data_IF_520662975462
#
_entry.id   IF_520662975462
#
_cell.length_a   1.000
_cell.length_b   1.000
_cell.length_c   1.000
_cell.angle_alpha   90.00
_cell.angle_beta   90.00
_cell.angle_gamma   90.00
#
_symmetry.space_group_name_H-M   'P 1'
#
loop_
_entity.id
_entity.type
_entity.pdbx_description
1 polymer ?
#
# COMPACT_ATOMS: atom_id res chain seq x y z
N UNK A 1 -40.43 -26.26 -0.07
CA UNK A 1 -39.42 -25.01 -0.71
C UNK A 1 -39.00 -24.27 0.29
N UNK A 2 -37.15 -25.07 -0.02
CA UNK A 2 -36.29 -25.04 1.37
C UNK A 2 -36.21 -23.43 1.16
N UNK A 3 -36.12 -23.21 2.90
CA UNK A 3 -36.03 -22.26 3.15
C UNK A 3 -34.11 -22.13 2.93
N UNK A 4 -33.23 -21.90 1.64
CA UNK A 4 -32.49 -21.13 1.92
C UNK A 4 -31.95 -19.95 2.55
N UNK A 5 -31.05 -19.94 3.35
CA UNK A 5 -30.40 -18.78 3.87
C UNK A 5 -29.44 -17.94 3.20
N UNK A 6 -29.71 -17.39 2.14
CA UNK A 6 -29.60 -16.08 1.51
C UNK A 6 -29.26 -14.99 2.06
N UNK A 7 -27.96 -14.70 1.91
CA UNK A 7 -27.45 -13.44 2.33
C UNK A 7 -27.11 -12.59 0.96
N UNK A 8 -27.47 -11.51 1.41
CA UNK A 8 -27.26 -10.27 0.61
C UNK A 8 -25.81 -9.63 0.92
N UNK A 9 -24.46 -9.37 -0.05
CA UNK A 9 -23.40 -8.04 -0.21
C UNK A 9 -23.56 -7.23 -1.17
N UNK A 10 -23.48 -6.07 -0.35
CA UNK A 10 -23.77 -4.53 -1.29
C UNK A 10 -22.30 -4.00 -0.90
N UNK A 11 -21.24 -3.74 -2.27
CA UNK A 11 -19.80 -3.26 -2.10
C UNK A 11 -20.56 -1.87 -3.03
N UNK A 12 -19.90 -0.98 -2.80
CA UNK A 12 -19.82 0.30 -3.76
C UNK A 12 -19.06 1.57 -3.08
N UNK A 13 -18.73 2.08 -3.97
CA UNK A 13 -17.54 3.68 -3.61
C UNK A 13 -18.09 4.43 -2.94
N UNK A 14 -17.65 5.30 -2.10
CA UNK A 14 -18.58 6.33 -1.78
C UNK A 14 -17.72 7.32 -2.22
N UNK A 15 -17.96 8.77 -2.80
CA UNK A 15 -17.46 9.72 -2.89
C UNK A 15 -17.94 11.07 -1.92
N UNK A 16 -16.59 11.21 -1.08
CA UNK A 16 -16.22 12.53 -0.51
C UNK A 16 -16.46 13.77 -0.57
N UNK A 17 -17.67 14.08 -1.00
CA UNK A 17 -18.42 15.55 -1.74
C UNK A 17 -18.07 16.44 -0.58
N UNK A 18 -17.84 16.15 0.50
CA UNK A 18 -17.58 17.22 1.50
C UNK A 18 -15.84 17.44 1.71
N UNK A 19 -15.47 18.01 0.66
CA UNK A 19 -14.26 19.11 0.27
C UNK A 19 -15.47 20.79 0.15
N UNK A 20 -15.73 20.95 1.07
CA UNK A 20 -16.29 22.43 1.24
C UNK A 20 -15.02 23.00 0.94
N UNK A 21 -14.45 23.53 -0.46
CA UNK A 21 -13.79 24.92 -0.27
C UNK A 21 -13.01 24.97 0.29
N UNK A 22 -11.98 24.43 0.68
CA UNK A 22 -10.60 25.05 1.15
C UNK A 22 -9.57 25.48 0.20
N UNK A 23 -10.40 26.98 -0.57
CA UNK A 23 -9.54 28.10 -0.85
C UNK A 23 -9.16 28.36 0.50
N UNK A 24 -7.65 27.70 0.66
CA UNK A 24 -6.47 28.47 1.65
C UNK A 24 -6.00 29.92 0.41
N UNK A 25 -6.67 31.21 1.07
CA UNK A 25 -6.18 32.47 0.24
C UNK A 25 -4.67 32.35 1.03
N UNK A 26 -3.74 32.08 0.05
CA UNK A 26 -2.48 32.52 0.01
C UNK A 26 -2.71 34.38 -0.31
N UNK A 27 -2.66 35.11 0.76
CA UNK A 27 -2.24 36.80 1.28
C UNK A 27 -1.26 36.29 1.42
N UNK A 28 -0.25 36.90 1.16
CA UNK A 28 0.01 37.72 0.10
C UNK A 28 1.83 38.30 0.54
N UNK A 29 2.40 38.42 -1.03
CA UNK A 29 3.62 38.56 -0.94
C UNK A 29 4.28 38.62 -2.18
N UNK A 30 3.41 39.93 -2.67
CA UNK A 30 4.36 40.79 -4.14
C UNK A 30 5.70 39.93 -4.95
N UNK A 31 5.88 38.88 -5.55
CA UNK A 31 7.17 39.41 -6.23
C UNK A 31 6.88 39.18 -8.01
N UNK A 32 6.71 40.04 -8.62
CA UNK A 32 6.70 40.79 -9.90
C UNK A 32 7.71 40.22 -10.36
N UNK A 33 7.81 39.22 -11.21
CA UNK A 33 8.67 38.35 -12.24
C UNK A 33 8.33 39.09 -13.52
N UNK A 34 9.21 39.90 -13.52
CA UNK A 34 9.36 40.97 -14.79
C UNK A 34 10.32 39.97 -15.61
N UNK A 35 9.51 38.85 -16.86
CA UNK A 35 10.33 38.41 -17.81
C UNK A 35 11.08 39.13 -18.82
N UNK A 36 12.33 39.24 -18.50
CA UNK A 36 13.07 40.01 -19.77
C UNK A 36 13.19 39.18 -20.93
N UNK A 37 12.19 39.60 -21.70
CA UNK A 37 12.45 39.41 -23.11
C UNK A 37 13.39 39.45 -24.26
N UNK A 38 14.42 38.75 -24.44
CA UNK A 38 15.22 39.39 -25.42
C UNK A 38 14.63 39.72 -26.70
N UNK A 39 15.14 40.93 -26.95
CA UNK A 39 14.80 41.46 -28.36
C UNK A 39 16.48 42.07 -29.21
N UNK A 40 16.95 41.22 -30.07
CA UNK A 40 17.97 41.80 -30.72
C UNK A 40 17.41 42.70 -31.71
N UNK A 41 18.18 43.57 -31.85
CA UNK A 41 17.94 45.01 -32.73
C UNK A 41 18.77 45.25 -33.75
N UNK A 42 18.49 45.19 -35.24
CA UNK A 42 18.84 44.63 -36.37
C UNK A 42 19.36 46.34 -36.50
N UNK A 43 20.85 46.50 -37.36
CA UNK A 43 21.05 47.88 -38.18
C UNK A 43 19.94 48.09 -39.27
N UNK A 44 20.29 48.86 -39.59
CA UNK A 44 19.96 49.01 -41.18
C UNK A 44 20.07 50.57 -41.63
N UNK A 45 21.08 50.83 -42.33
CA UNK A 45 21.26 52.05 -42.90
C UNK A 45 20.22 52.93 -43.37
N UNK A 46 20.06 54.41 -43.04
CA UNK A 46 20.09 55.49 -44.46
C UNK A 46 20.97 56.78 -44.05
N UNK A 47 20.96 57.49 -45.29
CA UNK A 47 21.32 58.74 -45.96
C UNK A 47 20.96 59.92 -45.86
N UNK A 48 21.27 60.64 -45.64
CA UNK A 48 20.99 62.28 -46.70
C UNK A 48 21.53 63.44 -45.74
N UNK A 49 22.74 63.67 -46.41
CA UNK A 49 22.98 65.26 -46.57
C UNK A 49 22.68 66.79 -45.96
N UNK A 50 23.69 67.26 -45.53
CA UNK A 50 24.17 68.48 -45.79
C UNK A 50 23.80 69.95 -44.79
N UNK A 51 25.05 71.09 -44.76
CA UNK A 51 26.38 70.97 -44.18
C UNK A 51 26.44 72.06 -43.47
N UNK A 52 27.75 72.52 -42.73
CA UNK A 52 28.16 73.91 -41.88
C UNK A 52 28.22 74.14 -40.98
N UNK A 53 29.28 74.17 -40.31
CA UNK A 53 31.01 74.69 -40.56
C UNK A 53 31.67 74.70 -39.18
N UNK A 54 32.99 75.01 -39.23
CA UNK A 54 34.11 75.80 -38.52
C UNK A 54 34.98 74.20 -37.36
N UNK A 55 35.92 74.28 -38.25
CA UNK A 55 37.27 74.34 -37.94
C UNK A 55 37.82 73.82 -36.67
N UNK A 56 39.05 73.61 -36.08
CA UNK A 56 40.23 73.65 -35.98
C UNK A 56 41.36 72.61 -35.69
N UNK A 57 42.41 72.18 -36.57
CA UNK A 57 43.85 71.70 -36.41
C UNK A 57 44.48 71.85 -35.58
N UNK A 58 45.22 71.23 -34.72
CA UNK A 58 47.05 71.02 -34.95
C UNK A 58 47.32 69.67 -34.30
N UNK A 59 49.01 69.32 -35.22
CA UNK A 59 49.74 68.14 -34.64
C UNK A 59 50.63 68.98 -33.80
N UNK A 60 51.41 67.91 -32.82
CA UNK A 60 52.96 67.89 -33.29
C UNK A 60 53.73 66.91 -32.27
N UNK A 61 54.77 66.27 -32.31
CA UNK A 61 55.52 65.03 -32.10
C UNK A 61 56.38 65.38 -30.91
N UNK A 62 56.85 64.09 -30.55
CA UNK A 62 58.16 63.10 -29.53
C UNK A 62 58.98 64.45 -28.65
N UNK A 63 59.18 63.48 -27.70
CA UNK A 63 60.59 64.22 -26.95
C UNK A 63 60.84 62.56 -26.03
N UNK A 64 61.90 61.96 -26.61
CA UNK A 64 62.57 61.10 -25.47
C UNK A 64 63.45 61.41 -24.56
N UNK A 65 63.07 61.23 -22.86
CA UNK A 65 63.72 61.41 -22.22
C UNK A 65 64.61 60.49 -21.68
N UNK A 66 66.16 60.13 -21.78
CA UNK A 66 66.91 59.21 -20.68
C UNK A 66 66.92 59.70 -19.15
N UNK A 67 66.18 58.27 -18.62
CA UNK A 67 66.05 58.66 -17.10
C UNK A 67 68.09 58.15 -16.60
N UNK A 68 68.85 58.55 -15.60
CA UNK A 68 69.98 57.78 -15.22
C UNK A 68 69.65 56.76 -13.93
N UNK A 69 70.48 55.23 -14.52
CA UNK A 69 70.40 54.16 -13.77
C UNK A 69 70.68 54.01 -12.32
N UNK A 70 70.93 54.95 -11.68
CA UNK A 70 71.62 55.33 -10.09
C UNK A 70 70.33 55.08 -9.42
N UNK A 71 68.96 55.02 -9.51
CA UNK A 71 67.97 55.25 -8.82
C UNK A 71 67.39 54.28 -8.74
N UNK A 72 67.58 52.64 -9.73
CA UNK A 72 66.83 51.45 -9.63
C UNK A 72 67.35 50.52 -8.87
N UNK A 73 68.55 50.81 -8.59
CA UNK A 73 68.98 49.65 -6.87
C UNK A 73 68.24 50.06 -5.71
N UNK A 74 67.29 51.43 -5.76
CA UNK A 74 66.29 51.34 -4.39
C UNK A 74 64.89 50.75 -4.59
N UNK A 75 64.97 50.47 -5.81
CA UNK A 75 63.22 50.10 -6.33
C UNK A 75 63.27 48.81 -6.18
N UNK A 76 64.00 48.07 -6.35
CA UNK A 76 64.46 46.48 -6.34
C UNK A 76 63.86 45.63 -4.80
N UNK A 77 63.80 46.25 -4.33
CA UNK A 77 63.59 46.09 -2.86
C UNK A 77 61.84 46.31 -2.77
N UNK A 78 61.50 47.67 -3.15
CA UNK A 78 59.85 48.34 -2.81
C UNK A 78 59.10 47.85 -3.86
N UNK A 79 59.18 47.73 -5.11
CA UNK A 79 58.34 47.23 -6.03
C UNK A 79 57.53 46.08 -6.28
N UNK A 80 58.11 44.96 -5.52
CA UNK A 80 56.98 43.43 -5.24
C UNK A 80 55.89 43.67 -4.39
N UNK A 81 56.34 44.60 -3.13
CA UNK A 81 55.55 45.36 -2.22
C UNK A 81 54.29 46.38 -2.55
N UNK A 82 54.89 47.08 -3.14
CA UNK A 82 53.92 48.06 -4.22
C UNK A 82 53.47 47.42 -5.27
N UNK A 83 53.45 46.37 -5.93
CA UNK A 83 52.53 45.39 -6.86
C UNK A 83 51.98 44.79 -6.18
N UNK A 84 51.79 44.13 -5.09
CA UNK A 84 51.33 43.21 -4.20
C UNK A 84 49.87 44.10 -4.05
N UNK A 85 50.26 45.29 -3.45
CA UNK A 85 49.57 46.51 -2.50
C UNK A 85 48.22 46.72 -3.66
N UNK A 86 48.91 47.04 -5.00
CA UNK A 86 48.07 47.19 -6.50
C UNK A 86 47.17 46.40 -6.52
N UNK A 87 47.55 45.27 -6.65
CA UNK A 87 46.92 44.10 -7.63
C UNK A 87 46.03 44.11 -6.27
N UNK A 88 46.04 43.67 -5.02
CA UNK A 88 45.10 43.74 -4.05
C UNK A 88 43.80 44.59 -3.79
N UNK A 89 44.67 45.90 -4.54
CA UNK A 89 43.07 47.00 -4.16
C UNK A 89 42.52 46.89 -5.37
N UNK A 90 42.58 46.29 -6.36
CA UNK A 90 42.22 46.30 -8.25
C UNK A 90 41.19 44.88 -7.75
N UNK A 91 41.80 43.58 -6.96
CA UNK A 91 41.30 42.65 -6.61
C UNK A 91 39.95 43.24 -5.51
N UNK A 92 40.73 43.82 -5.08
CA UNK A 92 39.37 44.36 -3.56
C UNK A 92 38.39 44.99 -4.07
N UNK A 93 38.70 45.84 -5.01
CA UNK A 93 37.69 46.66 -5.72
C UNK A 93 36.42 45.93 -6.43
N UNK A 94 36.98 45.29 -7.28
CA UNK A 94 36.21 44.74 -8.17
C UNK A 94 35.17 43.07 -7.11
N UNK A 95 35.77 42.73 -6.03
CA UNK A 95 35.37 41.80 -5.56
C UNK A 95 33.74 42.05 -5.15
N UNK A 96 32.91 40.99 -5.01
CA UNK A 96 31.76 41.16 -5.04
C UNK A 96 31.40 40.93 -3.08
N UNK A 97 32.29 40.68 -2.42
CA UNK A 97 32.19 40.60 -1.32
C UNK A 97 32.41 41.87 -0.26
N UNK A 98 31.34 42.22 0.08
CA UNK A 98 31.24 43.53 0.84
C UNK A 98 31.95 44.21 1.66
N UNK A 99 32.59 42.67 2.78
CA UNK A 99 33.32 42.97 4.09
C UNK A 99 35.07 43.40 3.32
N UNK A 100 35.35 42.85 2.84
CA UNK A 100 36.92 42.97 2.21
C UNK A 100 36.97 44.70 1.75
N UNK A 101 35.95 45.11 1.31
CA UNK A 101 36.25 46.47 0.57
C UNK A 101 35.94 47.36 1.53
N UNK A 102 35.55 47.21 2.79
CA UNK A 102 35.05 48.31 3.94
C UNK A 102 36.63 48.05 4.73
N UNK A 103 36.94 46.41 4.59
CA UNK A 103 38.29 46.26 5.62
C UNK A 103 39.63 47.03 4.93
N UNK A 104 39.33 47.18 3.57
CA UNK A 104 40.64 47.47 3.06
C UNK A 104 40.57 49.45 3.13
N UNK A 105 39.37 49.40 3.21
CA UNK A 105 39.27 51.19 2.97
C UNK A 105 39.61 52.34 4.40
N UNK A 106 38.85 50.85 5.57
CA UNK A 106 39.12 52.07 6.91
C UNK A 106 40.50 51.66 7.43
N UNK A 107 40.32 52.55 8.45
CA UNK A 107 41.72 53.12 9.27
C UNK A 107 41.29 53.11 10.41
N UNK A 108 42.21 52.71 11.32
CA UNK A 108 42.32 52.51 12.63
C UNK A 108 41.22 51.54 13.61
N UNK A 109 40.42 52.66 13.83
CA UNK A 109 39.59 51.36 15.08
C UNK A 109 38.04 51.13 13.93
N UNK A 110 37.77 51.99 12.85
CA UNK A 110 36.99 51.50 12.09
C UNK A 110 37.04 50.27 11.25
N UNK A 111 38.51 49.97 11.16
CA UNK A 111 39.09 48.62 10.24
C UNK A 111 39.20 47.79 10.94
N UNK A 112 39.36 47.88 12.09
CA UNK A 112 38.35 46.68 13.34
C UNK A 112 37.37 46.29 13.49
N UNK A 113 36.80 47.10 13.57
CA UNK A 113 35.29 47.63 13.68
C UNK A 113 34.97 46.23 12.17
N UNK A 114 34.77 46.77 11.12
CA UNK A 114 34.44 46.05 9.74
C UNK A 114 35.37 44.97 10.08
N UNK A 115 36.60 44.47 10.57
CA UNK A 115 36.89 42.49 10.68
C UNK A 115 36.23 42.03 11.88
N UNK A 116 35.64 42.48 12.60
CA UNK A 116 34.91 42.39 13.35
C UNK A 116 33.02 41.61 12.79
N UNK A 117 32.97 42.78 12.02
CA UNK A 117 31.76 42.51 11.87
C UNK A 117 31.67 41.51 10.66
N UNK A 118 32.56 41.24 10.04
CA UNK A 118 32.73 40.71 8.51
C UNK A 118 33.29 39.03 9.35
N UNK A 119 33.71 38.96 10.47
CA UNK A 119 34.15 37.90 11.12
C UNK A 119 32.77 36.74 11.43
N UNK A 120 31.83 37.87 12.27
CA UNK A 120 30.87 37.80 12.53
C UNK A 120 29.83 37.26 11.35
N UNK A 121 29.39 37.88 10.32
CA UNK A 121 28.62 37.54 9.42
C UNK A 121 28.89 36.11 8.81
N UNK A 122 30.70 35.80 9.00
CA UNK A 122 31.25 34.55 7.88
C UNK A 122 30.87 33.77 9.63
N UNK A 123 31.01 33.65 10.43
CA UNK A 123 31.06 32.77 11.71
C UNK A 123 29.11 32.12 11.15
N UNK A 124 28.01 33.28 11.47
CA UNK A 124 26.49 32.91 10.99
C UNK A 124 26.27 32.41 10.03
N UNK A 125 26.81 32.69 8.69
CA UNK A 125 26.74 32.06 7.41
C UNK A 125 26.90 30.62 7.93
N UNK A 126 28.32 30.29 8.36
CA UNK A 126 28.95 28.75 8.30
C UNK A 126 28.00 28.20 9.11
N UNK A 127 27.70 28.64 10.79
CA UNK A 127 26.52 28.13 10.93
C UNK A 127 25.18 27.76 10.40
N UNK A 128 24.35 28.07 9.79
CA UNK A 128 23.59 28.24 8.93
C UNK A 128 23.93 27.67 7.81
N UNK A 129 24.76 27.32 7.21
CA UNK A 129 25.49 26.61 6.32
C UNK A 129 25.09 24.94 6.96
N UNK A 130 25.80 24.98 7.93
CA UNK A 130 25.83 23.32 8.93
C UNK A 130 24.67 23.05 9.46
N UNK A 131 23.77 24.02 9.94
CA UNK A 131 22.06 23.72 9.98
C UNK A 131 21.64 23.13 8.73
N UNK A 132 22.16 23.76 7.81
CA UNK A 132 21.17 23.15 6.69
C UNK A 132 21.62 21.93 6.18
N UNK A 133 22.72 21.50 6.29
CA UNK A 133 23.64 20.65 5.63
C UNK A 133 22.90 19.19 6.19
N UNK A 134 23.03 19.61 7.78
CA UNK A 134 22.09 19.00 8.82
C UNK A 134 20.74 18.29 8.27
N UNK A 135 20.33 19.41 8.05
CA UNK A 135 18.39 19.22 7.66
C UNK A 135 18.12 18.24 6.40
N UNK A 136 19.34 18.71 5.14
CA UNK A 136 19.06 18.05 4.13
C UNK A 136 20.03 16.37 4.26
N UNK A 137 20.56 16.24 5.21
CA UNK A 137 21.37 15.00 5.77
C UNK A 137 20.20 14.09 6.28
N UNK A 138 18.88 14.71 7.62
CA UNK A 138 18.31 14.41 7.94
C UNK A 138 17.26 13.86 6.99
N UNK A 139 17.10 13.70 5.82
CA UNK A 139 15.94 14.19 4.69
C UNK A 139 14.73 14.19 4.69
N UNK A 140 14.04 15.34 5.41
CA UNK A 140 13.04 15.14 5.90
C UNK A 140 11.71 15.45 4.49
N UNK A 141 10.83 14.58 5.16
CA UNK A 141 9.72 13.98 4.17
C UNK A 141 8.32 15.04 4.23
N UNK A 142 7.99 15.47 3.45
CA UNK A 142 6.52 15.95 4.25
C UNK A 142 5.22 15.16 2.86
N UNK A 143 4.74 14.53 3.38
CA UNK A 143 3.46 13.74 2.77
C UNK A 143 2.61 15.01 2.50
N UNK A 144 2.02 14.88 1.08
CA UNK A 144 1.05 15.78 0.10
C UNK A 144 -0.34 14.86 0.20
N UNK A 145 -1.71 14.70 0.51
CA UNK A 145 -2.84 14.21 0.16
C UNK A 145 -3.29 14.88 -1.21
N UNK A 146 -3.95 14.11 -2.21
CA UNK A 146 -4.67 15.03 -3.45
C UNK A 146 -6.35 13.80 -3.25
N UNK A 147 -7.07 14.63 -3.46
CA UNK A 147 -8.66 13.86 -3.43
C UNK A 147 -8.57 13.97 -5.38
N UNK A 148 -8.89 12.82 -6.28
CA UNK A 148 -9.29 12.95 -7.48
C UNK A 148 -10.50 11.69 -7.63
N UNK A 149 -10.95 12.62 -8.49
CA UNK A 149 -12.44 11.97 -9.16
C UNK A 149 -12.31 11.76 -10.54
N UNK A 150 -12.39 10.95 -10.83
CA UNK A 150 -11.86 10.53 -12.88
C UNK A 150 -13.41 10.86 -13.14
N UNK A 151 -13.89 11.51 -14.48
CA UNK A 151 -14.64 11.91 -14.61
C UNK A 151 -15.69 10.48 -15.31
N UNK A 152 -14.34 9.32 -16.00
CA UNK A 152 -14.84 8.15 -16.27
C UNK A 152 -14.70 6.85 -15.38
N UNK A 153 -15.42 7.39 -13.55
CA UNK A 153 -15.31 6.69 -12.84
C UNK A 153 -14.19 5.84 -12.43
N UNK A 154 -13.87 5.38 -11.52
CA UNK A 154 -12.94 4.19 -10.62
C UNK A 154 -13.08 3.30 -10.96
N UNK A 155 -12.31 2.08 -11.39
CA UNK A 155 -11.60 0.89 -11.25
C UNK A 155 -12.49 0.35 -10.56
N UNK A 156 -13.25 -0.76 -10.15
CA UNK A 156 -13.95 -1.82 -9.28
C UNK A 156 -12.94 -2.57 -8.73
N UNK A 157 -12.41 -2.49 -7.17
CA UNK A 157 -12.01 -3.44 -6.70
C UNK A 157 -12.37 -4.91 -6.91
N UNK A 158 -11.02 -5.99 -6.71
CA UNK A 158 -11.26 -7.34 -6.88
C UNK A 158 -11.66 -7.91 -5.22
N UNK A 159 -12.78 -8.35 -5.77
CA UNK A 159 -13.29 -9.31 -4.49
C UNK A 159 -13.66 -10.80 -4.01
N UNK A 160 -13.05 -10.76 -3.38
CA UNK A 160 -12.62 -12.38 -3.14
C UNK A 160 -13.72 -12.60 -2.00
N UNK A 161 -14.78 -13.94 -2.15
CA UNK A 161 -15.53 -14.70 -1.60
C UNK A 161 -15.62 -15.92 -1.17
N UNK A 162 -15.50 -16.51 -0.21
CA UNK A 162 -15.33 -17.81 0.67
C UNK A 162 -16.25 -18.09 1.35
N UNK A 163 -17.30 -19.37 1.08
CA UNK A 163 -18.03 -20.15 2.31
C UNK A 163 -16.75 -20.46 2.85
N UNK A 164 -17.53 -20.14 4.32
CA UNK A 164 -17.03 -20.78 5.33
C UNK A 164 -17.12 -22.67 5.56
N UNK A 165 -17.67 -22.82 4.98
CA UNK A 165 -17.95 -24.20 4.32
C UNK A 165 -16.59 -24.95 3.68
N UNK A 166 -15.76 -25.35 3.84
CA UNK A 166 -14.63 -25.45 2.66
C UNK A 166 -14.95 -26.47 2.17
N UNK A 167 -15.82 -27.91 2.77
CA UNK A 167 -16.22 -29.47 2.09
C UNK A 167 -17.42 -29.60 2.35
N UNK A 168 -17.88 -29.77 1.33
CA UNK A 168 -19.33 -30.11 1.12
C UNK A 168 -19.13 -31.67 1.64
N UNK A 169 -20.48 -32.05 2.35
CA UNK A 169 -20.99 -32.95 3.25
C UNK A 169 -21.18 -34.36 2.29
N UNK A 170 -22.24 -33.47 1.32
CA UNK A 170 -22.33 -34.63 -0.28
C UNK A 170 -20.81 -34.68 -1.20
N UNK A 171 -20.00 -34.37 -0.89
CA UNK A 171 -18.62 -34.83 -1.97
C UNK A 171 -17.81 -35.48 -1.12
N UNK A 172 -18.02 -35.76 0.13
CA UNK A 172 -17.51 -37.00 0.86
C UNK A 172 -18.37 -37.84 0.95
N UNK A 173 -19.63 -37.77 0.92
CA UNK A 173 -20.24 -39.23 1.11
C UNK A 173 -20.21 -39.82 -0.37
N UNK A 174 -19.72 -39.13 -1.31
CA UNK A 174 -19.53 -39.73 -3.03
C UNK A 174 -18.49 -39.79 -3.04
N UNK A 175 -17.28 -39.28 -2.43
CA UNK A 175 -15.95 -40.07 -2.28
C UNK A 175 -15.58 -41.30 -1.90
N UNK A 176 -16.44 -41.44 -0.64
CA UNK A 176 -16.47 -42.88 -0.18
C UNK A 176 -17.06 -43.54 -0.13
N UNK A 177 -18.46 -43.24 -0.89
CA UNK A 177 -18.63 -44.62 -2.28
C UNK A 177 -18.18 -44.76 -3.37
N UNK A 178 -17.46 -43.89 -3.88
CA UNK A 178 -16.59 -44.35 -5.19
C UNK A 178 -15.56 -44.63 -5.24
N UNK A 179 -15.06 -44.34 -3.44
CA UNK A 179 -13.53 -45.47 -3.35
C UNK A 179 -13.76 -46.71 -2.42
N UNK A 180 -15.22 -47.12 -2.37
CA UNK A 180 -15.46 -48.32 -1.65
C UNK A 180 -15.12 -48.70 -0.12
N UNK A 181 -15.42 -47.22 0.39
CA UNK A 181 -15.69 -47.14 1.84
C UNK A 181 -13.80 -46.92 2.54
N UNK A 182 -12.86 -46.31 1.60
CA UNK A 182 -11.80 -46.29 2.00
C UNK A 182 -10.97 -45.12 2.69
N UNK A 183 -12.22 -43.90 2.15
CA UNK A 183 -12.21 -42.65 2.84
C UNK A 183 -12.53 -42.08 4.02
N UNK A 184 -11.59 -42.66 5.00
CA UNK A 184 -12.59 -42.44 6.68
C UNK A 184 -12.75 -41.04 6.98
N UNK A 185 -13.34 -40.92 8.04
CA UNK A 185 -13.55 -39.99 8.47
C UNK A 185 -12.44 -39.46 9.14
N UNK A 186 -11.18 -39.69 10.29
CA UNK A 186 -10.15 -39.78 10.33
C UNK A 186 -9.15 -39.15 9.59
N UNK A 187 -9.14 -39.49 8.15
CA UNK A 187 -8.89 -38.92 6.88
C UNK A 187 -8.97 -37.99 6.61
N UNK A 188 -10.64 -37.36 6.60
CA UNK A 188 -11.07 -36.18 6.59
C UNK A 188 -10.33 -35.25 7.83
N UNK A 189 -10.71 -35.81 9.16
CA UNK A 189 -10.12 -34.31 9.74
C UNK A 189 -8.22 -34.40 9.45
N UNK A 190 -7.77 -35.59 9.21
CA UNK A 190 -6.04 -35.47 8.71
C UNK A 190 -6.02 -34.20 7.64
N UNK A 191 -7.00 -34.18 6.98
CA UNK A 191 -6.86 -33.40 5.65
C UNK A 191 -7.04 -31.80 5.95
N UNK A 192 -8.19 -31.73 6.89
CA UNK A 192 -8.83 -30.58 7.60
C UNK A 192 -7.65 -29.92 8.29
N UNK A 193 -6.26 -30.57 8.55
CA UNK A 193 -5.62 -29.72 9.14
C UNK A 193 -4.29 -29.04 8.39
N UNK A 194 -4.37 -29.19 6.78
CA UNK A 194 -3.52 -28.90 5.47
C UNK A 194 -3.99 -27.33 5.89
N UNK A 195 -4.65 -26.55 6.23
CA UNK A 195 -5.00 -25.21 5.74
C UNK A 195 -5.35 -24.31 6.97
N UNK A 196 -4.84 -25.08 8.18
CA UNK A 196 -4.67 -24.11 9.89
C UNK A 196 -3.69 -23.55 9.98
N UNK A 197 -3.62 -22.85 10.61
CA UNK A 197 -2.78 -22.18 11.25
C UNK A 197 -1.68 -23.30 11.88
N UNK A 198 -0.12 -23.44 12.28
CA UNK A 198 0.70 -23.90 13.15
C UNK A 198 0.02 -24.36 13.93
N UNK A 199 -0.40 -23.36 14.62
CA UNK A 199 -0.11 -23.49 16.15
C UNK A 199 -1.36 -23.92 16.52
N UNK A 200 -2.83 -24.08 16.07
CA UNK A 200 -3.87 -24.95 15.58
C UNK A 200 -3.39 -25.85 15.53
N UNK A 201 -2.49 -26.34 14.65
CA UNK A 201 -1.94 -27.99 14.41
C UNK A 201 -1.10 -28.45 15.25
N UNK A 202 -0.22 -27.71 16.11
CA UNK A 202 0.47 -28.65 17.10
C UNK A 202 -0.95 -28.68 18.61
N UNK A 203 -1.63 -27.66 18.48
CA UNK A 203 -2.67 -27.92 19.86
C UNK A 203 -3.33 -29.20 19.64
N UNK A 204 -4.09 -29.53 17.91
CA UNK A 204 -4.14 -30.54 17.48
C UNK A 204 -3.86 -31.73 18.21
N UNK A 205 -2.58 -32.06 17.54
CA UNK A 205 -1.96 -33.04 17.28
C UNK A 205 -1.51 -34.21 18.70
N UNK A 206 -2.30 -33.06 20.13
CA UNK A 206 -2.38 -34.22 21.51
C UNK A 206 -3.70 -34.82 21.48
N UNK A 207 -4.36 -34.87 20.45
CA UNK A 207 -5.91 -35.33 20.17
C UNK A 207 -5.90 -36.37 18.84
N UNK A 208 -5.38 -35.94 18.08
CA UNK A 208 -5.09 -36.75 16.97
C UNK A 208 -3.53 -36.70 16.18
N UNK A 209 -3.09 -38.30 16.46
CA UNK A 209 -1.45 -38.24 16.40
C UNK A 209 -1.34 -38.40 14.66
N UNK A 210 -0.64 -36.80 14.38
CA UNK A 210 -0.27 -36.63 12.79
C UNK A 210 0.59 -37.62 12.44
N UNK A 211 1.05 -39.19 12.60
CA UNK A 211 1.70 -39.99 11.93
C UNK A 211 0.75 -41.12 11.63
N UNK A 212 -0.35 -41.41 12.38
CA UNK A 212 -1.96 -41.90 11.95
C UNK A 212 -2.93 -41.14 10.86
N UNK A 213 -2.70 -40.00 10.90
CA UNK A 213 -3.19 -39.54 9.49
C UNK A 213 -2.47 -39.58 8.30
N UNK A 214 -1.16 -39.56 8.76
CA UNK A 214 -0.22 -39.28 7.53
C UNK A 214 0.09 -40.90 6.62
N UNK A 215 -0.21 -41.81 7.77
CA UNK A 215 -0.87 -43.44 7.31
C UNK A 215 -1.78 -43.52 6.98
N UNK A 216 -2.90 -43.03 6.95
CA UNK A 216 -4.40 -43.13 6.08
C UNK A 216 -4.46 -42.38 4.97
N UNK A 217 -3.43 -41.01 4.71
CA UNK A 217 -3.00 -40.64 3.13
C UNK A 217 -2.25 -41.28 2.66
N UNK A 218 -1.20 -42.17 3.12
CA UNK A 218 -0.25 -43.13 2.39
C UNK A 218 -1.43 -44.23 1.60
N UNK A 219 -2.10 -44.80 2.68
CA UNK A 219 -3.07 -45.96 1.94
C UNK A 219 -3.74 -45.12 1.20
N UNK A 220 -4.46 -44.33 0.98
CA UNK A 220 -5.51 -43.71 0.77
C UNK A 220 -5.06 -43.20 -0.78
N UNK A 221 -3.79 -42.86 -0.85
CA UNK A 221 -2.86 -42.40 -2.07
C UNK A 221 -2.52 -43.60 -2.92
N UNK A 222 -2.22 -44.55 -2.59
CA UNK A 222 -2.28 -45.59 -3.56
C UNK A 222 -3.42 -46.34 -4.07
N UNK A 223 -5.04 -45.99 -3.59
CA UNK A 223 -6.14 -46.44 -3.95
C UNK A 223 -6.23 -45.41 -5.02
N UNK A 224 -6.16 -44.03 -4.61
CA UNK A 224 -6.50 -42.37 -5.65
C UNK A 224 -4.72 -42.26 -6.32
N UNK A 225 -4.02 -43.02 -7.48
CA UNK A 225 -2.82 -42.59 -7.37
C UNK A 225 -2.79 -40.95 -7.94
N UNK A 226 -3.78 -40.07 -8.11
CA UNK A 226 -3.22 -38.98 -8.79
C UNK A 226 -3.95 -37.77 -7.34
N UNK A 227 -4.59 -38.65 -6.35
CA UNK A 227 -4.43 -37.53 -4.86
C UNK A 227 -3.73 -36.26 -4.73
N UNK A 228 -4.17 -35.48 -4.68
CA UNK A 228 -3.56 -34.30 -4.17
C UNK A 228 -4.50 -33.50 -2.64
N UNK A 229 -3.74 -32.62 -2.03
CA UNK A 229 -4.63 -32.71 -0.76
C UNK A 229 -5.05 -30.92 -1.57
N UNK A 230 -4.24 -29.63 -2.35
CA UNK A 230 -4.91 -29.29 -3.00
C UNK A 230 -5.79 -29.45 -3.54
N UNK A 231 -6.13 -30.42 -4.43
CA UNK A 231 -6.87 -31.32 -5.20
C UNK A 231 -8.55 -31.42 -4.56
N UNK A 232 -7.83 -31.94 -3.65
CA UNK A 232 -9.14 -32.38 -2.69
C UNK A 232 -10.07 -31.00 -2.34
N UNK A 233 -9.18 -30.35 -1.90
CA UNK A 233 -10.00 -29.18 -1.30
C UNK A 233 -10.36 -27.99 -2.96
N UNK A 234 -10.45 -28.00 -3.43
CA UNK A 234 -10.51 -27.32 -5.11
C UNK A 234 -11.78 -28.18 -5.74
N UNK A 235 -12.30 -29.38 -5.46
CA UNK A 235 -13.41 -30.42 -5.63
C UNK A 235 -14.13 -29.92 -4.75
N UNK A 236 -13.92 -30.33 -3.15
CA UNK A 236 -14.77 -30.15 -2.15
C UNK A 236 -15.37 -29.24 -1.89
N UNK A 237 -15.08 -28.14 -1.84
CA UNK A 237 -15.60 -27.00 -1.98
C UNK A 237 -16.79 -26.66 -2.67
N UNK A 238 -17.75 -25.56 -2.73
CA UNK A 238 -19.42 -25.49 -3.41
C UNK A 238 -19.07 -24.95 -4.48
N UNK A 239 -19.59 -25.07 -5.70
CA UNK A 239 -19.41 -24.29 -6.78
C UNK A 239 -19.78 -23.23 -6.89
N UNK A 240 -19.15 -22.81 -8.34
CA UNK A 240 -19.79 -20.90 -7.83
C UNK A 240 -21.29 -20.73 -8.46
N UNK A 241 -21.58 -21.39 -8.88
CA UNK A 241 -23.25 -21.18 -9.49
C UNK A 241 -24.07 -21.88 -8.83
N UNK A 242 -24.01 -22.21 -7.63
CA UNK A 242 -24.40 -22.72 -6.09
C UNK A 242 -24.60 -21.49 -5.11
N UNK A 243 -22.92 -21.05 -5.27
CA UNK A 243 -22.66 -20.21 -4.26
C UNK A 243 -22.94 -18.90 -4.03
N UNK A 244 -22.81 -18.13 -5.59
CA UNK A 244 -22.82 -16.64 -6.19
C UNK A 244 -23.92 -17.13 -6.68
N UNK A 245 -25.27 -16.76 -6.30
CA UNK A 245 -26.61 -16.95 -7.16
C UNK A 245 -26.79 -15.65 -8.33
N UNK A 246 -27.19 -14.42 -7.44
CA UNK A 246 -27.27 -13.53 -8.37
C UNK A 246 -26.10 -12.36 -8.08
N UNK A 247 -25.78 -11.78 -9.32
CA UNK A 247 -25.02 -10.40 -9.57
C UNK A 247 -25.22 -9.32 -10.20
N UNK A 248 -25.14 -7.92 -9.41
CA UNK A 248 -25.55 -6.85 -10.16
C UNK A 248 -24.54 -5.69 -10.15
N UNK A 249 -24.24 -5.15 -11.09
CA UNK A 249 -23.56 -4.03 -11.00
C UNK A 249 -24.23 -2.97 -11.35
N UNK A 250 -24.01 -1.39 -10.82
CA UNK A 250 -24.74 -0.41 -11.65
C UNK A 250 -26.21 -0.69 -11.99
N UNK A 251 -26.89 -1.62 -11.04
CA UNK A 251 -28.37 -1.89 -11.33
C UNK A 251 -28.36 -2.57 -12.58
N UNK A 252 -27.53 -3.35 -13.14
CA UNK A 252 -27.55 -4.49 -14.28
C UNK A 252 -27.70 -5.45 -13.78
N UNK A 253 -27.79 -6.68 -13.72
CA UNK A 253 -27.06 -8.28 -13.90
C UNK A 253 -26.36 -8.24 -14.61
N UNK A 254 -25.85 -9.59 -14.14
CA UNK A 254 -24.67 -9.89 -14.83
C UNK A 254 -24.29 -11.58 -14.17
N UNK A 255 -23.92 -12.55 -15.25
CA UNK A 255 -23.29 -13.83 -14.30
C UNK A 255 -22.28 -13.93 -13.55
N UNK A 256 -22.09 -13.78 -12.40
CA UNK A 256 -21.23 -13.88 -11.72
C UNK A 256 -20.00 -14.87 -12.30
N UNK A 257 -20.56 -15.80 -12.67
CA UNK A 257 -19.55 -17.13 -12.55
C UNK A 257 -18.54 -16.82 -14.12
N UNK A 258 -18.81 -15.74 -14.64
CA UNK A 258 -18.17 -15.66 -15.90
C UNK A 258 -16.96 -14.35 -15.75
N UNK A 259 -17.11 -14.03 -14.06
CA UNK A 259 -16.46 -12.74 -14.24
C UNK A 259 -15.59 -13.45 -13.18
N UNK A 260 -15.98 -14.50 -12.13
CA UNK A 260 -15.45 -14.81 -11.09
C UNK A 260 -14.05 -16.68 -11.47
N UNK A 261 -13.57 -16.23 -10.51
CA UNK A 261 -11.74 -16.85 -10.80
C UNK A 261 -11.85 -17.91 -9.29
N UNK A 262 -11.78 -18.90 -9.67
CA UNK A 262 -11.68 -19.99 -8.37
C UNK A 262 -10.13 -19.71 -7.92
N UNK A 263 -10.37 -19.99 -6.29
CA UNK A 263 -9.02 -19.48 -5.77
C UNK A 263 -8.83 -20.09 -4.64
N UNK A 264 -7.92 -21.15 -4.58
CA UNK A 264 -8.10 -21.55 -3.39
C UNK A 264 -7.03 -21.19 -1.98
N UNK A 265 -7.21 -21.05 -1.06
CA UNK A 265 -6.96 -20.40 0.23
C UNK A 265 -7.09 -21.26 1.27
N UNK A 266 -6.96 -20.54 2.21
CA UNK A 266 -6.76 -21.05 3.76
C UNK A 266 -7.78 -21.31 4.40
N UNK A 267 -9.24 -20.75 3.39
CA UNK A 267 -10.50 -21.30 4.07
C UNK A 267 -10.83 -22.06 2.58
N UNK A 268 -9.96 -23.13 1.98
CA UNK A 268 -10.24 -23.68 1.31
C UNK A 268 -10.57 -23.33 -0.80
N UNK A 269 -11.35 -23.61 -1.17
CA UNK A 269 -12.23 -23.09 -2.61
C UNK A 269 -12.70 -21.68 -2.56
N UNK A 270 -12.43 -20.87 -3.37
CA UNK A 270 -13.17 -19.51 -3.35
C UNK A 270 -13.43 -19.19 -4.38
N UNK A 271 -13.93 -17.79 -4.29
CA UNK A 271 -14.08 -17.35 -5.65
C UNK A 271 -13.56 -15.57 -6.16
N UNK A 272 -12.90 -15.08 -6.65
CA UNK A 272 -12.34 -14.05 -6.30
C UNK A 272 -13.33 -13.35 -8.07
N UNK A 273 -13.78 -12.38 -7.72
CA UNK A 273 -14.34 -11.52 -8.96
C UNK A 273 -13.94 -10.18 -9.15
N UNK A 274 -13.18 -10.65 -10.36
CA UNK A 274 -12.16 -9.40 -11.11
C UNK A 274 -13.00 -8.51 -12.13
N UNK A 275 -13.72 -7.86 -11.61
CA UNK A 275 -14.47 -6.61 -12.50
C UNK A 275 -14.12 -5.42 -13.88
N UNK A 276 -13.15 -5.74 -13.08
CA UNK A 276 -12.16 -4.45 -13.83
C UNK A 276 -10.99 -4.92 -15.50
N UNK A 277 -11.72 -6.96 -15.41
CA UNK A 277 -11.01 -7.52 -16.29
C UNK A 277 -12.15 -7.20 -17.40
N UNK A 278 -13.17 -7.27 -16.59
CA UNK A 278 -14.40 -7.44 -17.87
C UNK A 278 -14.13 -7.12 -19.30
N UNK A 279 -15.03 -7.62 -20.09
CA UNK A 279 -15.11 -7.61 -21.50
C UNK A 279 -15.78 -6.15 -21.03
N UNK A 280 -17.36 -6.49 -20.17
CA UNK A 280 -18.27 -5.33 -20.25
C UNK A 280 -17.79 -4.02 -19.53
N UNK A 281 -17.44 -2.88 -20.05
CA UNK A 281 -17.18 -2.25 -20.05
C UNK A 281 -17.93 -1.16 -19.05
N UNK A 282 -19.34 -1.35 -18.44
CA UNK A 282 -20.34 -0.54 -17.56
C UNK A 282 -19.60 -1.60 -16.29
N UNK A 283 -19.02 -2.82 -16.26
CA UNK A 283 -18.44 -3.55 -14.79
C UNK A 283 -17.50 -3.17 -14.70
N UNK A 284 -16.32 -2.46 -15.54
CA UNK A 284 -14.74 -2.39 -15.36
C UNK A 284 -14.65 -0.89 -14.24
N UNK A 285 -15.64 0.03 -14.00
CA UNK A 285 -15.99 1.39 -13.39
C UNK A 285 -16.82 1.74 -12.85
N UNK A 286 -17.24 2.06 -11.54
CA UNK A 286 -17.98 2.75 -10.76
C UNK A 286 -18.08 4.06 -11.12
N UNK A 287 -18.77 4.82 -11.63
CA UNK A 287 -18.92 6.37 -12.01
C UNK A 287 -19.61 7.40 -11.22
N UNK A 288 -20.86 6.41 -10.52
CA UNK A 288 -21.76 6.84 -9.35
C UNK A 288 -21.36 6.45 -7.92
N UNK A 289 -21.30 7.32 -6.57
CA UNK A 289 -21.52 6.81 -5.44
C UNK A 289 -22.58 6.30 -5.13
N UNK A 290 -23.09 5.42 -4.14
CA UNK A 290 -23.91 4.43 -3.45
C UNK A 290 -24.15 3.32 -3.80
N UNK A 291 -24.88 2.83 -3.13
CA UNK A 291 -25.46 1.03 -2.46
C UNK A 291 -25.62 0.62 -4.30
N UNK A 292 -26.39 1.64 -4.78
CA UNK A 292 -27.58 1.01 -6.36
C UNK A 292 -26.61 0.87 -7.27
N UNK A 293 -25.46 1.74 -7.31
CA UNK A 293 -24.28 2.08 -8.22
C UNK A 293 -23.22 0.94 -8.20
N UNK A 294 -22.91 0.72 -7.17
CA UNK A 294 -21.53 -0.56 -7.05
C UNK A 294 -22.08 -1.93 -7.21
N UNK A 295 -21.30 -2.74 -6.52
CA UNK A 295 -21.45 -4.33 -6.86
C UNK A 295 -22.37 -5.09 -5.72
N UNK A 296 -23.48 -5.68 -5.80
CA UNK A 296 -24.49 -6.11 -5.12
C UNK A 296 -24.67 -8.01 -5.53
N UNK A 297 -24.27 -8.79 -4.24
CA UNK A 297 -24.40 -10.22 -4.84
C UNK A 297 -25.46 -10.96 -3.44
N UNK A 298 -25.93 -11.70 -4.15
CA UNK A 298 -26.97 -12.73 -3.23
C UNK A 298 -26.06 -13.42 -3.22
N UNK A 299 -25.89 -14.60 -2.25
CA UNK A 299 -24.85 -15.66 -2.06
C UNK A 299 -25.54 -16.52 -1.35
N UNK A 300 -25.65 -18.18 -1.40
CA UNK A 300 -26.41 -19.03 -0.24
C UNK A 300 -24.83 -19.96 -0.13
N UNK A 301 -24.90 -19.97 1.07
CA UNK A 301 -23.61 -20.57 1.89
C UNK A 301 -23.86 -22.19 1.98
N UNK A 302 -25.24 -22.93 1.45
CA UNK A 302 -25.56 -24.21 1.65
C UNK A 302 -24.86 -24.85 3.13
N UNK A 303 -26.19 -24.10 3.50
CA UNK A 303 -26.04 -24.31 5.55
C UNK A 303 -25.93 -25.96 5.44
N UNK A 304 -27.40 -26.65 4.66
CA UNK A 304 -27.51 -28.17 4.61
C UNK A 304 -26.69 -29.36 4.02
N UNK A 305 -25.56 -28.71 3.10
CA UNK A 305 -24.19 -29.06 2.91
C UNK A 305 -22.69 -29.16 3.74
N UNK A 306 -23.16 -28.76 4.97
CA UNK A 306 -21.97 -28.94 6.19
C UNK A 306 -21.42 -30.10 6.55
N UNK A 307 -20.23 -30.17 6.89
CA UNK A 307 -20.03 -31.76 7.22
C UNK A 307 -20.16 -31.56 8.49
N UNK A 308 -21.16 -31.93 9.31
CA UNK A 308 -21.69 -32.13 10.89
C UNK A 308 -20.40 -33.32 11.66
N UNK A 309 -19.56 -32.72 11.93
CA UNK A 309 -18.33 -33.70 13.15
C UNK A 309 -18.83 -34.03 14.41
N UNK A 310 -19.78 -35.11 13.90
CA UNK A 310 -20.50 -35.54 15.73
C UNK A 310 -19.16 -35.76 16.72
N UNK A 311 -19.18 -34.89 17.61
CA UNK A 311 -18.43 -35.45 18.75
C UNK A 311 -18.49 -36.59 19.12
N UNK A 312 -17.80 -37.48 18.83
CA UNK A 312 -18.07 -38.67 19.69
C UNK A 312 -18.68 -39.11 20.75
N UNK A 313 -20.29 -38.87 20.70
CA UNK A 313 -21.33 -39.36 21.73
C UNK A 313 -22.09 -40.53 20.71
N UNK A 314 -21.68 -42.16 21.15
CA UNK A 314 -21.94 -43.25 20.94
C UNK A 314 -21.77 -44.31 21.66
N UNK A 315 -21.93 -44.05 23.13
CA UNK A 315 -22.34 -44.77 24.01
C UNK A 315 -23.32 -45.67 23.82
N UNK A 316 -23.34 -46.82 22.84
CA UNK A 316 -24.35 -48.22 22.95
C UNK A 316 -24.12 -48.61 23.93
N UNK A 317 -25.69 -47.99 25.00
CA UNK A 317 -25.80 -48.88 25.93
C UNK A 317 -26.39 -50.06 25.87
N UNK A 318 -25.50 -51.12 26.08
CA UNK A 318 -26.41 -52.87 25.81
C UNK A 318 -26.53 -52.81 27.78
N UNK A 319 -27.72 -53.00 28.58
CA UNK A 319 -27.96 -53.07 30.05
C UNK A 319 -26.93 -54.13 30.46
N UNK A 320 -26.61 -53.29 31.34
CA UNK A 320 -26.17 -54.67 32.90
C UNK A 320 -26.40 -53.32 34.01
N UNK A 321 -26.87 -53.73 35.33
CA UNK A 321 -26.95 -52.91 36.37
C UNK A 321 -26.26 -53.26 37.48
N UNK A 322 -26.17 -52.04 38.16
CA UNK A 322 -25.38 -52.15 39.54
C UNK A 322 -24.12 -51.82 40.13
N UNK A 323 -23.72 -51.40 39.68
CA UNK A 323 -21.73 -50.35 40.28
C UNK A 323 -21.64 -48.90 39.90
N UNK A 324 -22.85 -48.46 39.05
CA UNK A 324 -22.15 -47.54 38.40
C UNK A 324 -22.32 -45.78 39.18
N UNK A 325 -23.69 -45.94 40.04
CA UNK A 325 -24.09 -44.79 40.58
C UNK A 325 -22.99 -44.17 41.56
N UNK A 326 -22.16 -44.86 42.35
CA UNK A 326 -21.08 -44.53 43.49
C UNK A 326 -19.92 -43.76 42.49
N UNK A 327 -19.54 -44.86 41.13
CA UNK A 327 -18.42 -44.01 40.29
C UNK A 327 -19.14 -42.80 39.58
N UNK A 328 -19.88 -42.75 38.86
CA UNK A 328 -20.81 -41.70 38.69
C UNK A 328 -20.87 -40.09 39.34
N UNK A 329 -21.00 -40.60 40.41
CA UNK A 329 -20.81 -39.37 41.50
C UNK A 329 -18.99 -38.74 41.70
N UNK A 330 -18.32 -40.01 41.57
CA UNK A 330 -16.78 -39.40 42.11
C UNK A 330 -15.86 -38.90 40.47
N UNK A 331 -17.01 -39.21 39.14
CA UNK A 331 -17.06 -38.78 38.13
C UNK A 331 -17.10 -37.37 37.58
N UNK A 332 -18.42 -37.17 38.37
CA UNK A 332 -19.22 -36.00 38.31
C UNK A 332 -18.12 -34.40 39.31
N UNK A 333 -17.34 -35.29 39.82
CA UNK A 333 -16.85 -34.32 40.94
C UNK A 333 -15.30 -34.11 40.11
N UNK A 334 -14.99 -35.19 39.32
CA UNK A 334 -14.04 -35.03 38.70
C UNK A 334 -13.78 -34.20 37.50
N UNK A 335 -14.70 -34.89 36.38
CA UNK A 335 -15.13 -33.97 35.59
C UNK A 335 -15.51 -32.31 35.14
N UNK A 336 -15.70 -31.92 36.79
CA UNK A 336 -15.91 -30.42 36.91
C UNK A 336 -14.59 -29.98 36.58
N UNK A 337 -13.55 -30.48 36.61
CA UNK A 337 -12.19 -29.79 35.82
C UNK A 337 -11.29 -30.40 34.86
N UNK A 338 -12.25 -31.39 34.05
CA UNK A 338 -11.85 -31.65 32.62
C UNK A 338 -12.47 -30.57 31.90
N UNK A 339 -12.57 -29.41 31.84
CA UNK A 339 -12.95 -29.11 30.12
C UNK A 339 -13.19 -29.92 28.89
N UNK A 340 -14.60 -29.80 29.30
CA UNK A 340 -15.18 -30.13 27.66
C UNK A 340 -15.33 -29.25 26.69
N UNK A 341 -13.90 -28.76 26.52
CA UNK A 341 -13.52 -27.88 25.25
C UNK A 341 -12.33 -28.78 24.90
N UNK A 342 -12.24 -29.38 23.21
CA UNK A 342 -10.85 -29.14 23.10
C UNK A 342 -10.52 -29.60 21.57
N UNK A 343 -11.50 -30.59 21.30
CA UNK A 343 -12.11 -30.64 19.83
C UNK A 343 -12.78 -29.90 19.24
N UNK A 344 -13.51 -28.57 19.90
CA UNK A 344 -13.70 -27.40 19.49
C UNK A 344 -13.44 -26.37 18.89
N UNK A 345 -11.29 -26.19 19.43
CA UNK A 345 -10.16 -25.50 19.32
C UNK A 345 -10.24 -26.13 17.44
N UNK A 346 -10.46 -27.03 16.94
CA UNK A 346 -9.69 -27.81 15.49
C UNK A 346 -10.37 -27.11 14.69
N UNK A 347 -11.54 -26.38 15.03
CA UNK A 347 -12.30 -26.46 13.47
C UNK A 347 -13.74 -25.36 13.77
N UNK A 348 -12.64 -24.31 14.39
CA UNK A 348 -12.82 -22.98 14.42
C UNK A 348 -13.70 -21.99 13.61
N UNK A 349 -13.63 -22.58 12.60
CA UNK A 349 -14.03 -21.82 11.14
C UNK A 349 -15.76 -22.92 11.12
N UNK A 350 -15.72 -23.98 11.89
CA UNK A 350 -16.70 -24.93 11.17
C UNK A 350 -18.17 -24.41 11.71
N UNK A 351 -17.83 -23.61 12.90
CA UNK A 351 -19.17 -23.37 13.74
C UNK A 351 -19.80 -22.37 12.82
N UNK A 352 -18.84 -21.32 12.15
CA UNK A 352 -19.24 -19.84 11.61
C UNK A 352 -20.11 -20.42 10.63
N UNK A 353 -21.16 -20.02 10.32
CA UNK A 353 -21.95 -20.56 9.23
C UNK A 353 -22.09 -19.03 8.13
N UNK A 354 -21.92 -19.00 7.15
CA UNK A 354 -22.21 -17.64 6.14
C UNK A 354 -20.86 -17.79 5.02
N UNK A 355 -20.66 -16.53 5.01
CA UNK A 355 -19.55 -16.18 3.85
C UNK A 355 -18.27 -14.92 5.07
N UNK A 356 -17.13 -14.97 4.15
CA UNK A 356 -16.02 -14.23 4.11
C UNK A 356 -15.54 -13.16 2.68
N UNK A 357 -15.89 -12.39 2.89
CA UNK A 357 -15.45 -11.58 1.83
C UNK A 357 -13.72 -10.38 2.01
N UNK A 358 -13.17 -10.49 0.91
CA UNK A 358 -12.13 -9.56 1.08
C UNK A 358 -11.86 -8.92 -0.02
N UNK A 359 -11.57 -7.24 0.41
CA UNK A 359 -11.56 -6.42 -0.69
C UNK A 359 -10.27 -5.86 -1.49
N UNK A 360 -9.65 -6.46 -2.49
CA UNK A 360 -8.36 -6.22 -2.43
C UNK A 360 -7.72 -5.72 -3.79
N UNK A 361 -7.07 -4.70 -4.33
CA UNK A 361 -6.42 -4.94 -5.48
C UNK A 361 -6.30 -5.80 -6.63
N UNK A 362 -6.28 -5.89 -7.34
CA UNK A 362 -6.06 -7.18 -8.38
C UNK A 362 -4.81 -7.80 -7.97
N UNK A 363 -3.68 -6.85 -7.86
CA UNK A 363 -1.79 -7.31 -7.62
C UNK A 363 -1.73 -8.21 -6.41
N UNK A 364 -2.79 -8.07 -5.50
CA UNK A 364 -2.52 -8.35 -4.07
C UNK A 364 -3.22 -10.02 -4.11
N UNK A 365 -2.96 -10.92 -3.10
CA UNK A 365 -3.39 -11.98 -2.94
C UNK A 365 -4.33 -11.57 -1.92
N UNK A 366 -5.37 -12.63 -1.91
CA UNK A 366 -6.48 -12.34 -0.76
C UNK A 366 -6.19 -12.85 0.61
N UNK A 367 -6.24 -12.21 1.76
CA UNK A 367 -5.91 -12.30 3.25
C UNK A 367 -7.36 -12.43 4.12
N UNK A 368 -8.17 -13.57 3.39
CA UNK A 368 -9.37 -13.80 3.87
C UNK A 368 -9.35 -14.10 5.74
N UNK A 369 -8.50 -15.16 6.25
CA UNK A 369 -8.46 -15.10 7.60
C UNK A 369 -8.42 -14.30 8.42
N UNK A 370 -7.17 -13.25 8.26
CA UNK A 370 -6.53 -12.26 8.79
C UNK A 370 -7.42 -11.12 8.72
N UNK A 371 -8.06 -10.65 7.36
CA UNK A 371 -8.39 -9.58 6.83
C UNK A 371 -9.82 -9.20 6.30
N UNK A 372 -10.12 -10.45 6.44
CA UNK A 372 -11.63 -10.58 5.64
C UNK A 372 -12.59 -10.28 6.45
N UNK A 373 -13.74 -9.89 6.25
CA UNK A 373 -15.12 -9.48 6.75
C UNK A 373 -15.83 -10.22 6.59
N UNK A 374 -16.49 -11.10 7.60
CA UNK A 374 -17.17 -11.95 8.14
C UNK A 374 -19.40 -11.41 7.91
N UNK A 375 -19.90 -12.28 6.67
CA UNK A 375 -21.53 -12.36 6.36
C UNK A 375 -22.34 -13.24 6.78
N UNK A 376 -23.01 -13.30 8.02
CA UNK A 376 -23.69 -14.03 8.23
C UNK A 376 -24.93 -14.30 7.63
N UNK A 377 -25.29 -15.67 7.78
CA UNK A 377 -26.46 -16.24 6.81
C UNK A 377 -27.33 -15.27 6.63
N UNK A 378 -28.65 -15.04 6.20
CA UNK A 378 -29.99 -14.27 6.03
C UNK A 378 -29.81 -12.79 6.52
N UNK A 379 -28.49 -12.50 6.09
CA UNK A 379 -28.11 -11.14 6.46
C UNK A 379 -28.00 -10.43 5.42
N UNK A 380 -28.14 -8.79 5.41
CA UNK A 380 -27.60 -7.79 4.24
C UNK A 380 -26.50 -6.88 4.86
N UNK A 381 -25.43 -7.09 4.31
CA UNK A 381 -24.28 -6.14 4.43
C UNK A 381 -23.98 -5.44 3.59
N UNK A 382 -23.59 -3.96 4.10
CA UNK A 382 -23.47 -3.00 3.13
C UNK A 382 -22.03 -2.60 3.50
N UNK A 383 -20.35 -2.53 2.34
CA UNK A 383 -19.89 -1.96 2.53
C UNK A 383 -19.10 -0.72 1.34
N UNK A 384 -18.80 -0.19 2.02
CA UNK A 384 -18.60 1.44 1.81
C UNK A 384 -17.19 1.50 1.51
N UNK A 385 -16.81 1.55 0.19
CA UNK A 385 -15.36 1.58 -0.25
C UNK A 385 -14.86 2.99 -0.65
N UNK A 386 -13.42 3.32 0.19
CA UNK A 386 -12.74 4.23 -0.83
C UNK A 386 -11.30 3.63 -0.74
N UNK A 387 -10.82 4.01 -2.29
CA UNK A 387 -9.93 4.04 -3.11
C UNK A 387 -9.01 5.09 -2.59
N UNK A 388 -7.83 4.57 -2.19
CA UNK A 388 -6.36 5.27 -1.66
C UNK A 388 -5.31 4.97 -2.52
N UNK A 389 -4.49 5.53 -2.85
CA UNK A 389 -3.37 5.14 -3.65
C UNK A 389 -2.11 5.67 -2.69
N UNK A 390 -1.35 5.14 -2.17
CA UNK A 390 -0.03 5.78 -1.90
C UNK A 390 1.33 5.63 -2.32
N UNK A 391 2.33 6.63 -2.21
CA UNK A 391 3.17 6.80 -3.27
C UNK A 391 4.21 7.16 -2.41
N UNK A 392 5.18 5.98 -1.88
CA UNK A 392 6.24 6.07 -1.18
C UNK A 392 7.85 6.81 -1.40
N UNK A 393 8.46 7.49 -1.45
CA UNK A 393 9.82 7.47 -1.64
C UNK A 393 10.45 6.73 -1.28
N UNK A 394 11.78 6.68 -2.46
CA UNK A 394 12.55 5.79 -2.46
C UNK A 394 13.92 5.81 -1.78
#
# INVERSE_FOLDING_TARGET
MSTADRSQLRLFGIQNNNISNYHRSINGGNNNVERYSSSKISKNDEIMDSPNNHQRKRRVSEFIIRVPIDHLKKIGATDELNSLSRETQSFVGIATIHGLLRIYRGRGIFRLLWIFVTIICVLFFLYQLIALINQYQQKPTASHVSFILPEDGMAFPSVTICNYNSIRQSFVAELNRTTNGSFSYDLLKYLALSYLEVQLVVTASDEFPLQKGEELLQNFTQIVPNFTINGFFSNAGPLCEETLLLCSFGGREFNCCKYAQPILTDMGLCYRLELAKADEIFLQSQIHAGVANGLQIIADCHKEDQVEMESSSSNSDSEEETVDSFLRLLDQLISGIKSKSDITGLFAQVFDVGFRYYVHSDSALPALSSEGITVSPGTRVYSAVSPNRVRFLN
#
